data_IF_295859730336
#
_entry.id   IF_295859730336
#
_cell.length_a   1.000
_cell.length_b   1.000
_cell.length_c   1.000
_cell.angle_alpha   90.00
_cell.angle_beta   90.00
_cell.angle_gamma   90.00
#
_symmetry.space_group_name_H-M   'P 1'
#
loop_
_entity.id
_entity.type
_entity.pdbx_description
1 polymer ?
#
# COMPACT_ATOMS: atom_id res chain seq x y z
N UNK A 1 63.03 -52.64 -27.45
CA UNK A 1 63.74 -52.21 -26.18
C UNK A 1 62.98 -51.35 -24.77
N UNK A 2 62.61 -52.48 -23.81
CA UNK A 2 62.78 -51.75 -22.14
C UNK A 2 61.17 -51.14 -21.95
N UNK A 3 60.22 -51.73 -21.46
CA UNK A 3 60.25 -52.30 -20.16
C UNK A 3 60.43 -51.28 -19.11
N UNK A 4 59.37 -51.22 -18.42
CA UNK A 4 59.56 -50.11 -17.70
C UNK A 4 57.98 -50.47 -16.52
N UNK A 5 57.97 -51.36 -15.40
CA UNK A 5 57.33 -52.11 -14.39
C UNK A 5 56.87 -50.68 -13.51
N UNK A 6 55.96 -50.62 -13.07
CA UNK A 6 55.40 -49.78 -12.04
C UNK A 6 54.31 -50.10 -11.59
N UNK A 7 54.01 -51.02 -10.43
CA UNK A 7 53.64 -50.86 -9.21
C UNK A 7 51.61 -50.93 -9.17
N UNK A 8 51.22 -51.07 -9.43
CA UNK A 8 49.94 -51.54 -8.77
C UNK A 8 49.78 -51.15 -7.06
N UNK A 9 49.52 -49.88 -6.47
CA UNK A 9 48.94 -50.17 -5.12
C UNK A 9 47.37 -50.31 -4.49
N UNK A 10 47.52 -51.36 -4.18
CA UNK A 10 45.64 -51.74 -3.86
C UNK A 10 45.44 -51.10 -2.22
N UNK A 11 44.80 -49.84 -2.55
CA UNK A 11 43.92 -49.51 -1.28
C UNK A 11 42.54 -48.93 -2.12
N UNK A 12 41.91 -50.00 -2.46
CA UNK A 12 40.24 -49.61 -2.90
C UNK A 12 39.85 -49.09 -1.73
N UNK A 13 39.96 -47.62 -1.67
CA UNK A 13 38.86 -46.75 -0.55
C UNK A 13 37.80 -46.61 -0.89
N UNK A 14 36.50 -47.08 -1.50
CA UNK A 14 35.38 -46.48 -1.81
C UNK A 14 35.03 -45.60 -1.39
N UNK A 15 35.31 -43.75 -1.29
CA UNK A 15 34.54 -43.02 -0.31
C UNK A 15 33.25 -43.54 -0.81
N UNK A 16 32.72 -43.99 -0.10
CA UNK A 16 30.67 -43.73 -0.51
C UNK A 16 30.50 -42.14 -0.54
N UNK A 17 30.01 -41.96 -1.66
CA UNK A 17 29.37 -40.41 -1.59
C UNK A 17 27.62 -40.38 -0.94
N UNK A 18 28.10 -39.60 0.66
CA UNK A 18 27.32 -39.85 1.38
C UNK A 18 25.95 -39.14 0.22
N UNK A 19 24.86 -39.54 0.43
CA UNK A 19 23.90 -39.23 -0.66
C UNK A 19 23.27 -38.07 0.31
N UNK A 20 23.30 -36.72 -0.70
CA UNK A 20 22.44 -35.45 0.05
C UNK A 20 21.40 -36.40 0.27
N UNK A 21 20.57 -36.11 1.94
CA UNK A 21 19.81 -36.03 1.75
C UNK A 21 18.02 -35.33 0.97
N UNK A 22 17.66 -35.95 0.08
CA UNK A 22 17.30 -35.34 -0.89
C UNK A 22 15.51 -35.17 -0.11
N UNK A 23 15.87 -33.65 0.31
CA UNK A 23 14.72 -33.34 1.54
C UNK A 23 13.27 -33.43 0.30
N UNK A 24 12.51 -34.48 0.88
CA UNK A 24 10.84 -34.44 0.32
C UNK A 24 10.52 -32.82 0.45
N UNK A 25 10.57 -31.72 -0.17
CA UNK A 25 9.64 -30.59 0.09
C UNK A 25 8.14 -30.72 -0.45
N UNK A 26 7.50 -31.00 1.20
CA UNK A 26 5.89 -31.09 1.13
C UNK A 26 5.46 -29.59 0.55
N UNK A 27 4.16 -29.88 -0.51
CA UNK A 27 3.50 -28.80 -0.47
C UNK A 27 2.12 -28.80 0.32
N UNK A 28 1.66 -27.14 0.21
CA UNK A 28 0.81 -26.56 0.74
C UNK A 28 -0.46 -26.55 -0.21
N UNK A 29 -1.61 -26.78 -0.43
CA UNK A 29 -2.51 -26.57 -1.66
C UNK A 29 -3.35 -25.32 -1.34
N UNK A 30 -3.19 -23.45 -1.52
CA UNK A 30 -3.85 -22.80 -1.15
C UNK A 30 -4.88 -22.85 -1.84
N UNK A 31 -6.18 -21.92 -1.55
CA UNK A 31 -6.99 -21.20 -2.45
C UNK A 31 -6.46 -19.72 -1.81
N UNK A 32 -7.13 -19.17 -3.02
CA UNK A 32 -6.69 -17.78 -2.95
C UNK A 32 -8.11 -16.97 -4.03
N UNK A 33 -8.65 -16.03 -3.82
CA UNK A 33 -8.57 -14.82 -4.67
C UNK A 33 -7.71 -13.57 -4.94
N UNK A 34 -7.64 -13.44 -6.39
CA UNK A 34 -7.12 -12.34 -6.54
C UNK A 34 -7.75 -10.92 -7.33
N UNK A 35 -7.27 -10.06 -6.47
CA UNK A 35 -8.09 -8.76 -6.63
C UNK A 35 -7.37 -7.37 -6.57
N UNK A 36 -7.92 -5.99 -7.00
CA UNK A 36 -7.56 -5.24 -6.82
C UNK A 36 -8.44 -3.96 -6.76
N UNK A 37 -7.53 -3.03 -5.61
CA UNK A 37 -8.71 -1.33 -5.30
C UNK A 37 -7.62 -0.63 -6.54
N UNK A 38 -8.52 -0.02 -7.76
CA UNK A 38 -7.94 1.24 -7.94
C UNK A 38 -6.26 0.63 -8.62
N UNK A 39 -5.96 -0.44 -8.82
CA UNK A 39 -4.33 -1.24 -9.72
C UNK A 39 -3.72 -1.55 -8.43
N UNK A 40 -4.15 -0.97 -7.05
CA UNK A 40 -3.19 -1.38 -6.12
C UNK A 40 -3.71 -3.18 -5.90
N UNK A 41 -3.22 -4.29 -5.81
CA UNK A 41 -3.59 -5.85 -6.15
C UNK A 41 -3.35 -6.42 -5.08
N UNK A 42 -3.83 -7.58 -4.80
CA UNK A 42 -4.23 -8.44 -3.78
C UNK A 42 -4.11 -9.36 -4.19
N UNK A 43 -3.36 -10.51 -3.00
CA UNK A 43 -3.81 -12.48 -3.10
C UNK A 43 -4.62 -11.79 -1.31
N UNK A 44 -6.15 -12.82 -2.04
CA UNK A 44 -7.18 -12.23 -0.91
C UNK A 44 -7.19 -14.16 -0.27
N UNK A 45 -6.65 -13.87 1.01
CA UNK A 45 -7.14 -15.88 1.86
C UNK A 45 -8.13 -15.91 2.62
N UNK A 46 -9.08 -16.73 2.78
CA UNK A 46 -9.49 -17.15 3.86
C UNK A 46 -9.38 -17.97 4.63
N UNK A 47 -9.52 -17.09 5.97
CA UNK A 47 -9.11 -18.38 6.98
C UNK A 47 -10.49 -18.08 8.21
N UNK A 48 -11.39 -17.95 7.72
CA UNK A 48 -12.55 -17.76 8.20
C UNK A 48 -13.09 -19.44 9.08
N UNK A 49 -12.38 -20.37 8.65
CA UNK A 49 -12.91 -21.73 8.82
C UNK A 49 -11.20 -22.20 9.14
N UNK A 50 -10.14 -21.88 9.64
CA UNK A 50 -9.09 -21.75 10.29
C UNK A 50 -8.02 -21.58 9.82
N UNK A 51 -6.86 -21.49 10.32
CA UNK A 51 -5.89 -21.01 10.19
C UNK A 51 -5.04 -21.44 8.93
N UNK A 52 -4.50 -20.96 7.92
CA UNK A 52 -3.58 -21.48 7.27
C UNK A 52 -2.08 -21.92 7.51
N UNK A 53 -1.47 -21.67 8.71
CA UNK A 53 -0.39 -22.09 9.37
C UNK A 53 0.60 -21.13 8.44
N UNK A 54 0.65 -19.94 8.03
CA UNK A 54 1.53 -19.19 7.01
C UNK A 54 2.92 -18.42 7.79
N UNK A 55 3.64 -18.76 7.04
CA UNK A 55 5.09 -17.89 8.23
C UNK A 55 5.31 -16.29 7.07
N UNK A 56 6.08 -15.61 7.53
CA UNK A 56 6.87 -14.71 6.59
C UNK A 56 7.16 -14.85 5.34
N UNK A 57 7.83 -16.28 5.10
CA UNK A 57 8.33 -16.55 4.31
C UNK A 57 7.03 -17.09 2.98
N UNK A 58 6.09 -17.80 3.23
CA UNK A 58 4.99 -17.95 2.23
C UNK A 58 4.15 -16.47 1.97
N UNK A 59 4.51 -15.42 2.75
CA UNK A 59 3.87 -14.46 2.34
C UNK A 59 4.92 -13.80 1.42
N UNK A 60 5.91 -13.89 1.37
CA UNK A 60 6.98 -13.63 0.28
C UNK A 60 6.75 -14.75 -0.81
N UNK A 61 6.22 -15.62 -0.73
CA UNK A 61 6.24 -16.21 -1.82
C UNK A 61 5.44 -15.99 -2.97
N UNK A 62 4.07 -15.69 -2.04
CA UNK A 62 2.78 -15.70 -2.53
C UNK A 62 2.71 -14.43 -3.64
N UNK A 63 3.38 -12.83 -2.84
CA UNK A 63 3.48 -12.07 -3.24
C UNK A 63 4.75 -11.90 -4.43
N UNK A 64 5.57 -12.74 -4.60
CA UNK A 64 6.58 -12.65 -5.48
C UNK A 64 5.92 -12.70 -7.28
N UNK A 65 6.20 -11.67 -8.16
CA UNK A 65 5.28 -11.76 -9.38
C UNK A 65 6.11 -13.07 -10.44
N UNK A 66 7.10 -13.63 -10.37
CA UNK A 66 7.86 -14.91 -10.83
C UNK A 66 7.63 -16.26 -10.33
N UNK A 67 7.45 -16.33 -9.30
CA UNK A 67 7.34 -17.45 -8.43
C UNK A 67 6.01 -18.02 -7.81
N UNK A 68 5.40 -17.13 -7.34
CA UNK A 68 4.17 -16.96 -6.60
C UNK A 68 2.64 -16.29 -7.37
N UNK A 69 1.77 -16.16 -6.99
CA UNK A 69 0.59 -15.61 -6.98
C UNK A 69 1.22 -14.11 -8.17
N UNK A 70 2.20 -13.37 -7.17
CA UNK A 70 2.34 -11.74 -7.58
C UNK A 70 1.51 -10.63 -7.01
N UNK A 71 1.75 -10.20 -5.86
CA UNK A 71 0.67 -8.95 -5.69
C UNK A 71 1.30 -8.19 -5.14
N UNK A 72 1.30 -6.78 -4.71
CA UNK A 72 1.88 -5.68 -4.07
C UNK A 72 1.83 -5.71 -2.35
N UNK A 73 0.31 -6.68 -2.02
CA UNK A 73 0.08 -7.10 -0.51
C UNK A 73 -1.05 -8.76 -0.68
N UNK A 74 -0.57 -9.23 0.68
CA UNK A 74 -1.94 -10.36 1.19
C UNK A 74 -2.25 -10.05 1.78
N UNK A 75 -3.75 -10.28 1.60
CA UNK A 75 -4.97 -9.64 2.90
C UNK A 75 -5.38 -11.06 3.32
N UNK A 76 -5.37 -11.14 4.39
CA UNK A 76 -5.87 -12.61 5.30
C UNK A 76 -7.02 -12.29 5.77
N UNK A 77 -8.38 -12.80 5.82
CA UNK A 77 -9.87 -12.98 6.20
C UNK A 77 -10.11 -13.51 7.35
N UNK A 78 -10.35 -13.11 8.72
CA UNK A 78 -10.26 -14.38 9.77
C UNK A 78 -11.55 -13.63 10.51
N UNK A 79 -12.02 -15.30 10.80
CA UNK A 79 -13.31 -15.03 11.77
C UNK A 79 -13.57 -13.95 12.88
N UNK A 80 -14.95 -13.45 13.26
CA UNK A 80 -14.79 -12.47 14.49
C UNK A 80 -13.91 -12.86 15.74
N UNK A 81 -13.26 -12.15 15.82
CA UNK A 81 -12.11 -12.21 17.06
C UNK A 81 -12.91 -11.59 18.51
N UNK A 82 -14.37 -11.54 18.35
CA UNK A 82 -14.95 -11.40 19.93
C UNK A 82 -16.35 -10.73 19.74
N UNK A 83 -16.78 -9.84 20.38
CA UNK A 83 -18.42 -9.89 20.25
C UNK A 83 -18.07 -8.00 19.71
N UNK A 84 -19.31 -7.61 18.84
CA UNK A 84 -19.29 -6.31 18.31
C UNK A 84 -18.46 -6.40 17.14
N UNK A 85 -17.73 -7.13 16.82
CA UNK A 85 -16.80 -7.18 15.21
C UNK A 85 -17.33 -8.67 14.61
N UNK A 86 -17.23 -8.39 13.41
CA UNK A 86 -17.83 -9.20 12.39
C UNK A 86 -16.40 -10.00 11.61
N UNK A 87 -15.44 -9.00 11.71
CA UNK A 87 -14.33 -10.04 11.02
C UNK A 87 -12.85 -9.08 11.42
N UNK A 88 -12.46 -9.56 11.36
CA UNK A 88 -10.29 -9.82 11.57
C UNK A 88 -10.00 -9.47 10.08
N UNK A 89 -9.44 -8.81 9.49
CA UNK A 89 -8.01 -8.80 8.41
C UNK A 89 -6.78 -8.47 9.08
N UNK A 90 -6.15 -9.47 8.56
CA UNK A 90 -4.16 -9.12 8.31
C UNK A 90 -3.84 -9.04 6.86
N UNK A 91 -2.97 -7.87 7.42
CA UNK A 91 -2.69 -7.16 6.01
C UNK A 91 -0.82 -7.51 5.85
N UNK A 92 -0.40 -8.05 4.73
CA UNK A 92 1.33 -8.51 5.01
C UNK A 92 1.66 -7.29 3.53
N UNK A 93 2.84 -6.76 3.48
CA UNK A 93 3.59 -6.06 2.43
C UNK A 93 4.39 -7.24 1.39
N UNK A 94 4.64 -7.30 0.58
CA UNK A 94 5.53 -7.90 -0.53
C UNK A 94 6.35 -8.79 0.46
N UNK A 95 6.97 -8.21 1.08
CA UNK A 95 8.25 -8.56 2.03
C UNK A 95 7.87 -9.50 3.48
N UNK A 96 6.34 -9.56 3.28
CA UNK A 96 5.95 -10.23 4.25
C UNK A 96 6.13 -10.17 5.65
N UNK A 97 6.31 -8.50 5.69
CA UNK A 97 5.75 -7.99 7.15
C UNK A 97 4.21 -7.53 7.14
N UNK A 98 3.49 -7.38 8.40
CA UNK A 98 2.63 -6.99 9.03
C UNK A 98 2.34 -5.74 8.41
N UNK A 99 1.42 -4.70 8.62
CA UNK A 99 1.04 -3.38 8.02
C UNK A 99 -0.39 -3.23 8.81
N UNK A 100 -0.65 -2.12 9.69
CA UNK A 100 -1.42 -1.41 10.05
C UNK A 100 -2.93 -1.86 9.58
N UNK A 101 -3.21 -1.08 8.53
CA UNK A 101 -4.33 -0.58 7.51
C UNK A 101 -3.68 -0.24 6.00
N UNK A 102 -4.77 -0.63 5.44
CA UNK A 102 -4.27 -0.21 4.01
C UNK A 102 -6.08 0.11 3.40
N UNK A 103 -6.30 1.35 2.90
CA UNK A 103 -8.08 1.58 2.34
C UNK A 103 -8.17 1.12 1.35
N UNK A 104 -7.65 0.68 0.49
CA UNK A 104 -7.64 -0.38 -0.95
C UNK A 104 -7.76 -1.33 -0.46
N UNK A 105 -7.43 -2.05 0.24
CA UNK A 105 -7.36 -3.16 0.91
C UNK A 105 -8.72 -3.49 1.94
N UNK A 106 -9.14 -2.24 2.73
CA UNK A 106 -10.53 -2.50 2.99
C UNK A 106 -11.89 -2.53 2.28
N UNK A 107 -11.65 -1.84 0.85
CA UNK A 107 -12.70 -2.24 0.02
C UNK A 107 -12.68 -3.61 -1.05
N UNK A 108 -11.27 -4.15 -1.04
CA UNK A 108 -11.17 -5.41 -1.22
C UNK A 108 -11.80 -6.40 -0.76
N UNK A 109 -11.15 -6.10 1.28
CA UNK A 109 -12.42 -6.97 2.17
C UNK A 109 -13.95 -7.16 2.14
N UNK A 110 -14.33 -5.91 1.74
CA UNK A 110 -15.70 -5.97 2.47
C UNK A 110 -16.34 -6.59 0.58
N UNK A 111 -15.76 -6.51 -0.34
CA UNK A 111 -16.15 -7.10 -1.37
C UNK A 111 -16.13 -8.72 -1.44
N UNK A 112 -14.72 -8.84 -1.10
CA UNK A 112 -14.27 -10.08 -0.83
C UNK A 112 -15.71 -11.18 0.19
N UNK A 113 -15.62 -10.35 1.59
CA UNK A 113 -16.74 -11.36 2.32
C UNK A 113 -18.48 -11.33 1.31
N UNK A 114 -18.50 -10.23 1.09
CA UNK A 114 -19.43 -10.10 0.06
C UNK A 114 -19.79 -11.00 -1.16
N UNK A 115 -19.03 -11.16 -1.79
CA UNK A 115 -18.59 -12.44 -2.97
C UNK A 115 -18.71 -13.43 -2.74
N UNK A 116 -18.43 -13.91 -1.76
CA UNK A 116 -18.06 -15.39 -0.93
C UNK A 116 -19.09 -15.55 -0.07
N UNK A 117 -20.06 -14.91 0.04
CA UNK A 117 -21.11 -15.24 0.74
C UNK A 117 -21.39 -15.74 2.20
N UNK A 118 -20.00 -14.64 3.30
CA UNK A 118 -19.55 -14.60 4.06
C UNK A 118 -20.15 -13.54 5.19
N UNK A 119 -21.05 -12.70 4.76
CA UNK A 119 -21.80 -12.05 5.34
C UNK A 119 -23.24 -11.12 4.01
N UNK A 120 -24.15 -11.10 4.48
CA UNK A 120 -25.07 -10.16 3.51
C UNK A 120 -25.22 -8.48 4.55
N UNK A 121 -24.99 -8.37 5.09
CA UNK A 121 -24.32 -7.12 5.49
C UNK A 121 -23.71 -6.10 4.45
N UNK A 122 -24.13 -5.04 4.56
CA UNK A 122 -23.65 -3.73 3.49
C UNK A 122 -22.50 -3.13 4.31
N UNK A 123 -22.71 -3.25 5.65
CA UNK A 123 -21.28 -2.44 6.62
C UNK A 123 -20.82 -3.91 7.10
N UNK A 124 -19.96 -3.88 7.62
CA UNK A 124 -19.06 -4.54 8.75
C UNK A 124 -18.02 -4.00 9.68
N UNK A 125 -17.85 -4.59 10.82
CA UNK A 125 -17.31 -4.36 11.70
C UNK A 125 -15.32 -5.09 11.63
N UNK A 126 -14.84 -4.51 11.33
CA UNK A 126 -13.57 -5.18 10.96
C UNK A 126 -12.42 -5.05 11.97
N UNK A 127 -11.78 -6.20 12.62
CA UNK A 127 -11.04 -5.30 13.46
C UNK A 127 -9.69 -5.64 12.53
N UNK A 128 -8.56 -4.71 12.53
CA UNK A 128 -7.19 -4.91 12.11
C UNK A 128 -5.83 -4.00 13.16
N UNK A 129 -4.69 -4.51 12.66
CA UNK A 129 -3.90 -4.15 13.05
C UNK A 129 -4.03 -2.42 13.98
N UNK A 130 -4.37 -1.44 12.82
CA UNK A 130 -4.51 -0.27 13.13
C UNK A 130 -5.64 0.23 14.22
N UNK A 131 -6.70 -0.63 14.58
CA UNK A 131 -7.97 -0.62 15.29
C UNK A 131 -9.08 -1.15 14.32
N UNK A 132 -10.42 -0.74 15.13
CA UNK A 132 -11.64 -1.09 13.72
C UNK A 132 -11.99 -0.20 13.37
N UNK A 133 -12.10 -0.95 12.53
CA UNK A 133 -12.66 0.01 10.72
C UNK A 133 -13.92 -0.79 10.47
N UNK A 134 -14.95 0.25 9.73
CA UNK A 134 -16.22 -0.25 9.14
C UNK A 134 -16.52 0.52 7.85
N UNK A 135 -15.91 -0.37 6.60
CA UNK A 135 -16.23 -0.03 5.20
C UNK A 135 -17.30 -0.78 4.71
N UNK A 136 -18.06 0.36 4.10
CA UNK A 136 -19.54 0.42 3.52
C UNK A 136 -19.76 0.03 1.84
N UNK A 137 -20.37 -1.21 1.57
CA UNK A 137 -20.83 -0.64 -0.05
C UNK A 137 -22.19 -0.17 0.22
N UNK A 138 -21.71 0.48 -1.24
CA UNK A 138 -22.89 1.41 -2.12
C UNK A 138 -23.53 0.41 -2.79
N UNK A 139 -24.35 1.22 -2.87
CA UNK A 139 -25.55 0.92 -3.96
C UNK A 139 -25.06 0.61 -5.49
N UNK A 140 -23.89 1.52 -5.94
CA UNK A 140 -23.21 1.33 -7.01
C UNK A 140 -22.53 0.60 -7.29
N UNK A 141 -21.58 -0.59 -6.09
CA UNK A 141 -20.92 -1.73 -5.82
C UNK A 141 -19.69 -1.32 -5.55
N UNK A 142 -19.40 0.21 -5.35
CA UNK A 142 -18.25 0.78 -4.84
C UNK A 142 -18.32 0.18 -3.25
N UNK A 143 -17.20 0.97 -2.95
CA UNK A 143 -16.79 0.70 -1.25
C UNK A 143 -16.26 2.07 -0.73
N UNK A 144 -16.59 2.60 0.45
CA UNK A 144 -16.31 3.84 1.16
C UNK A 144 -15.68 3.20 2.17
N UNK A 145 -14.90 3.89 2.71
CA UNK A 145 -14.17 3.65 4.30
C UNK A 145 -13.74 4.78 4.63
N UNK A 146 -13.87 4.94 5.79
CA UNK A 146 -13.53 5.95 6.93
C UNK A 146 -11.91 5.76 6.83
N UNK A 147 -11.17 7.14 6.54
CA UNK A 147 -9.49 6.98 6.60
C UNK A 147 -9.36 7.42 7.95
N UNK A 148 -10.10 8.05 8.55
CA UNK A 148 -10.11 9.00 9.90
C UNK A 148 -10.02 10.30 9.28
N UNK A 149 -9.45 11.28 10.68
CA UNK A 149 -9.42 12.20 10.78
C UNK A 149 -7.79 13.16 10.37
N UNK A 150 -8.06 14.41 9.15
CA UNK A 150 -6.44 14.30 8.97
C UNK A 150 -5.72 15.40 10.14
N UNK A 151 -4.30 15.23 10.16
CA UNK A 151 -3.90 15.61 11.72
C UNK A 151 -3.01 16.77 10.96
N UNK A 152 -2.97 17.94 11.27
CA UNK A 152 -2.21 19.25 10.44
C UNK A 152 -0.93 19.72 11.52
N UNK A 153 -1.38 19.06 12.72
CA UNK A 153 -0.08 19.48 13.60
C UNK A 153 1.60 18.76 13.07
N UNK A 154 2.57 19.87 12.95
CA UNK A 154 3.50 19.38 12.54
C UNK A 154 4.77 17.90 13.24
N UNK A 155 4.48 18.10 14.82
CA UNK A 155 4.81 16.91 15.07
C UNK A 155 3.88 15.73 15.12
N UNK A 156 2.74 15.65 14.69
CA UNK A 156 1.96 14.50 14.40
C UNK A 156 2.35 13.96 12.97
N UNK A 157 2.84 15.27 11.92
CA UNK A 157 3.09 15.04 10.66
C UNK A 157 4.55 14.33 9.97
N UNK A 158 5.65 13.78 11.83
CA UNK A 158 6.58 14.18 11.72
C UNK A 158 7.68 15.12 10.50
N UNK A 159 7.28 16.25 10.81
CA UNK A 159 7.97 17.39 9.83
C UNK A 159 8.15 18.29 10.80
N UNK A 160 9.62 18.62 10.21
CA UNK A 160 10.87 19.69 10.70
C UNK A 160 11.30 20.70 10.38
N UNK A 161 10.31 21.64 10.21
CA UNK A 161 10.43 22.81 9.44
C UNK A 161 12.13 23.43 9.97
N UNK A 162 13.09 22.78 10.22
CA UNK A 162 14.08 24.05 10.80
C UNK A 162 14.29 24.72 9.66
N UNK A 163 14.84 26.14 10.00
CA UNK A 163 15.38 27.36 8.87
C UNK A 163 14.07 27.01 7.75
N UNK A 164 13.04 26.26 7.58
CA UNK A 164 12.06 26.52 6.52
C UNK A 164 10.88 28.07 7.10
N UNK A 165 10.53 28.87 5.89
CA UNK A 165 9.38 29.90 6.34
C UNK A 165 8.17 29.35 5.33
N UNK A 166 6.81 29.13 6.31
CA UNK A 166 6.16 28.44 4.76
C UNK A 166 5.58 30.03 4.20
N UNK A 167 5.00 29.60 3.03
CA UNK A 167 4.57 30.95 2.22
C UNK A 167 3.01 30.41 2.31
N UNK A 168 2.57 31.71 2.89
CA UNK A 168 0.82 31.58 2.88
C UNK A 168 0.26 31.83 1.55
N UNK A 169 -0.89 30.61 1.43
CA UNK A 169 -1.55 30.19 0.33
C UNK A 169 -3.33 30.10 0.66
N UNK A 170 -3.81 30.52 0.37
CA UNK A 170 -5.78 31.00 0.56
C UNK A 170 -5.71 30.94 2.47
N UNK A 171 -6.64 30.16 2.87
CA UNK A 171 -6.12 30.23 4.02
C UNK A 171 -5.49 28.75 4.81
N UNK A 172 -4.36 28.97 4.17
CA UNK A 172 -3.36 27.87 4.81
C UNK A 172 -1.93 28.17 4.63
N UNK A 173 -1.12 27.33 4.44
CA UNK A 173 0.68 27.43 3.62
C UNK A 173 1.44 26.32 3.17
N UNK A 174 2.06 26.46 2.07
CA UNK A 174 3.08 25.37 1.46
C UNK A 174 4.35 25.64 1.98
N UNK A 175 5.52 24.87 2.39
CA UNK A 175 6.57 24.43 2.84
C UNK A 175 7.60 24.56 1.37
N UNK A 176 8.85 25.71 1.52
CA UNK A 176 9.62 25.32 0.66
C UNK A 176 10.47 24.37 0.96
N UNK A 177 10.71 23.18 -0.21
CA UNK A 177 11.17 21.91 -0.07
C UNK A 177 12.30 21.56 -1.05
N UNK A 178 13.95 22.32 -0.85
CA UNK A 178 14.76 21.98 -1.34
C UNK A 178 15.08 20.90 -2.25
N UNK A 179 15.01 20.87 -3.57
CA UNK A 179 15.35 19.39 -4.41
C UNK A 179 16.37 19.76 -5.10
N UNK A 180 17.36 20.42 -5.14
CA UNK A 180 18.44 20.69 -6.48
C UNK A 180 19.57 19.96 -5.90
N UNK A 181 20.47 19.27 -7.30
CA UNK A 181 21.56 19.42 -6.92
C UNK A 181 22.51 20.52 -7.18
N UNK A 182 21.81 21.45 -7.46
CA UNK A 182 22.45 22.92 -7.42
C UNK A 182 21.61 23.97 -6.59
N UNK A 183 22.42 24.57 -5.78
CA UNK A 183 22.08 26.04 -5.05
C UNK A 183 21.19 26.86 -5.89
N UNK A 184 21.13 26.70 -6.71
CA UNK A 184 20.36 28.10 -7.71
C UNK A 184 18.84 27.38 -8.49
N UNK A 185 17.91 26.18 -8.07
CA UNK A 185 17.01 25.66 -8.49
C UNK A 185 16.08 26.06 -7.36
N UNK A 186 14.54 26.47 -7.83
CA UNK A 186 13.50 27.31 -7.19
C UNK A 186 12.94 25.83 -6.10
N UNK A 187 12.96 25.95 -4.80
CA UNK A 187 12.37 25.01 -3.92
C UNK A 187 11.34 24.69 -4.64
N UNK A 188 10.56 23.47 -4.71
CA UNK A 188 9.18 22.54 -4.36
C UNK A 188 8.43 23.21 -3.67
N UNK A 189 7.02 24.12 -3.71
CA UNK A 189 6.14 24.03 -2.72
C UNK A 189 5.62 23.05 -2.21
N UNK A 190 5.22 22.87 -0.80
CA UNK A 190 4.23 21.61 -0.53
C UNK A 190 3.72 21.94 0.49
N UNK A 191 2.19 21.31 0.60
CA UNK A 191 1.56 20.98 1.77
C UNK A 191 1.76 19.90 2.15
N UNK A 192 1.61 20.10 3.46
CA UNK A 192 1.98 18.92 4.25
C UNK A 192 0.91 18.55 5.12
N UNK A 193 0.69 17.33 5.39
CA UNK A 193 -0.36 16.69 6.29
C UNK A 193 -0.18 15.17 7.23
N UNK A 194 -1.01 15.07 7.71
CA UNK A 194 -0.91 12.74 7.86
C UNK A 194 -2.32 12.43 7.82
N UNK A 195 -2.45 11.55 6.85
CA UNK A 195 -3.37 10.62 7.05
C UNK A 195 -3.24 9.17 7.66
N UNK A 196 -2.43 9.35 9.08
CA UNK A 196 -2.07 8.17 9.83
C UNK A 196 -0.37 7.91 9.30
N UNK A 197 -0.28 8.62 7.93
CA UNK A 197 1.14 8.65 7.45
C UNK A 197 1.21 10.27 6.77
N UNK A 198 2.59 10.30 6.93
CA UNK A 198 3.06 11.59 6.61
C UNK A 198 2.75 11.94 4.56
N UNK A 199 2.40 12.99 4.63
CA UNK A 199 1.97 13.27 2.94
C UNK A 199 2.56 14.94 2.53
N UNK A 200 3.51 14.57 1.34
CA UNK A 200 3.35 15.69 1.21
C UNK A 200 3.18 16.39 -0.44
N UNK A 201 2.16 17.33 -0.72
CA UNK A 201 1.31 17.22 -1.46
C UNK A 201 1.92 18.43 -2.30
N UNK A 202 2.59 18.24 -3.58
CA UNK A 202 2.84 19.34 -4.67
C UNK A 202 2.16 20.13 -5.84
N UNK A 203 1.43 21.10 -6.00
CA UNK A 203 0.57 21.55 -7.15
C UNK A 203 1.52 21.55 -8.49
N UNK A 204 0.92 21.04 -9.31
CA UNK A 204 1.48 20.69 -10.39
C UNK A 204 0.66 21.19 -11.58
N UNK A 205 1.28 22.21 -12.67
CA UNK A 205 0.42 22.38 -14.33
C UNK A 205 -0.18 20.98 -14.62
N UNK A 206 0.84 20.06 -15.15
CA UNK A 206 0.45 18.54 -15.56
C UNK A 206 1.18 17.35 -14.58
N UNK A 207 0.04 16.89 -14.12
CA UNK A 207 0.53 15.31 -13.36
C UNK A 207 1.07 14.70 -14.66
N UNK A 208 0.81 14.23 -15.75
CA UNK A 208 1.50 13.11 -16.57
C UNK A 208 2.64 13.80 -16.69
N UNK A 209 3.09 14.95 -16.85
CA UNK A 209 4.40 15.53 -17.07
C UNK A 209 4.93 15.98 -16.05
N UNK A 210 4.60 15.60 -14.62
CA UNK A 210 5.19 16.00 -13.62
C UNK A 210 6.56 14.73 -13.43
N UNK A 211 7.74 15.15 -12.70
CA UNK A 211 8.72 14.14 -12.76
C UNK A 211 8.77 13.71 -11.37
N UNK A 212 7.90 12.65 -11.35
CA UNK A 212 7.66 11.80 -10.23
C UNK A 212 8.53 11.27 -9.80
N UNK A 213 9.56 10.17 -10.59
CA UNK A 213 10.63 9.69 -10.18
C UNK A 213 12.09 10.39 -10.07
N UNK A 214 12.32 11.41 -10.31
CA UNK A 214 13.28 11.98 -10.14
C UNK A 214 13.03 13.25 -9.07
N UNK A 215 12.11 13.62 -9.10
CA UNK A 215 11.66 15.00 -7.69
C UNK A 215 11.36 14.32 -6.31
N UNK A 216 10.04 13.34 -6.60
CA UNK A 216 9.63 12.20 -5.51
C UNK A 216 10.88 12.14 -4.26
N UNK A 217 11.55 11.15 -4.76
CA UNK A 217 13.06 10.61 -4.03
C UNK A 217 13.44 11.69 -3.32
N UNK A 218 13.78 12.68 -4.10
CA UNK A 218 14.15 13.66 -3.48
C UNK A 218 13.33 14.78 -2.04
N UNK A 219 12.36 14.57 -2.42
CA UNK A 219 11.35 14.90 -1.21
C UNK A 219 11.11 14.29 -0.38
N UNK A 220 10.70 13.06 -1.05
CA UNK A 220 11.32 11.91 0.42
C UNK A 220 11.86 11.43 1.24
N UNK A 221 13.13 11.83 0.43
CA UNK A 221 14.52 11.74 1.99
C UNK A 221 14.34 13.17 2.24
N UNK A 222 14.42 13.85 2.21
CA UNK A 222 14.23 15.66 2.38
C UNK A 222 14.58 15.81 4.18
N UNK A 223 15.78 16.35 4.75
CA UNK A 223 16.15 16.50 6.14
C UNK A 223 14.97 16.60 7.02
N UNK A 224 14.08 17.52 6.40
CA UNK A 224 12.65 18.33 6.94
C UNK A 224 11.67 16.84 7.29
N UNK A 225 11.66 15.44 6.52
CA UNK A 225 11.27 14.42 6.89
C UNK A 225 11.88 13.45 7.54
N UNK A 226 11.95 13.34 8.72
CA UNK A 226 12.86 12.85 9.22
C UNK A 226 12.40 11.01 9.38
N UNK A 227 10.95 10.77 9.05
CA UNK A 227 10.58 9.40 9.09
C UNK A 227 10.35 9.28 7.51
N UNK A 228 10.50 9.90 6.21
CA UNK A 228 9.95 9.76 5.26
C UNK A 228 8.92 10.59 5.09
N UNK A 229 8.83 10.54 3.85
CA UNK A 229 7.18 10.90 3.22
C UNK A 229 6.45 10.59 1.64
N UNK A 230 5.22 10.55 2.09
CA UNK A 230 4.62 10.09 0.56
C UNK A 230 4.52 11.49 -0.17
N UNK A 231 4.94 11.71 -1.51
CA UNK A 231 4.72 12.57 -1.90
C UNK A 231 3.81 12.53 -3.14
N UNK A 232 3.19 13.64 -3.24
CA UNK A 232 1.53 13.69 -4.30
C UNK A 232 1.68 15.01 -5.22
N UNK A 233 1.48 14.86 -6.56
CA UNK A 233 1.81 15.71 -7.67
C UNK A 233 0.73 15.80 -8.20
N UNK A 234 -0.48 17.20 -7.28
CA UNK A 234 -1.74 17.05 -7.81
C UNK A 234 -1.36 18.37 -9.05
N UNK A 235 -2.35 18.09 -9.88
CA UNK A 235 -3.03 18.42 -11.26
C UNK A 235 -4.67 19.07 -10.87
N UNK A 236 -4.92 20.42 -10.30
CA UNK A 236 -6.10 20.57 -10.02
C UNK A 236 -6.89 20.67 -10.85
N UNK A 237 -7.82 19.64 -12.12
CA UNK A 237 -8.45 20.18 -13.26
C UNK A 237 -10.09 21.15 -13.35
N UNK A 238 -10.46 21.01 -12.02
CA UNK A 238 -11.79 22.03 -11.63
C UNK A 238 -11.62 21.74 -9.93
N UNK A 239 -12.58 22.60 -9.50
CA UNK A 239 -13.17 22.20 -7.91
C UNK A 239 -13.44 20.86 -7.26
N UNK A 240 -14.24 20.06 -8.32
CA UNK A 240 -14.36 18.64 -8.39
C UNK A 240 -13.58 17.84 -8.34
N UNK A 241 -12.54 17.90 -9.35
CA UNK A 241 -11.69 17.12 -9.58
C UNK A 241 -10.36 17.28 -10.12
N UNK A 242 -9.53 15.96 -9.57
CA UNK A 242 -7.83 16.35 -9.88
C UNK A 242 -7.22 15.06 -10.40
N UNK A 243 -6.64 15.05 -10.71
CA UNK A 243 -5.29 14.38 -11.40
C UNK A 243 -3.96 13.81 -10.30
N UNK A 244 -3.54 13.01 -10.32
CA UNK A 244 -2.83 12.40 -9.24
C UNK A 244 -1.61 11.56 -9.13
N UNK A 245 -0.58 11.87 -8.99
CA UNK A 245 0.29 10.80 -9.69
C UNK A 245 0.94 10.36 -7.75
N UNK A 246 1.27 9.44 -7.10
CA UNK A 246 2.26 9.46 -5.84
C UNK A 246 3.47 8.79 -6.12
N UNK A 247 4.42 9.37 -5.30
CA UNK A 247 5.42 8.83 -5.27
C UNK A 247 5.14 7.98 -3.76
N UNK A 248 5.22 7.01 -3.17
CA UNK A 248 4.95 6.33 -1.90
C UNK A 248 6.21 6.12 -1.29
N UNK A 249 6.35 6.19 0.34
CA UNK A 249 7.21 6.13 0.43
C UNK A 249 7.61 4.61 1.06
N UNK A 250 9.06 4.12 0.54
CA UNK A 250 10.24 3.16 0.49
C UNK A 250 9.22 2.43 -1.10
N UNK A 251 8.18 2.57 -1.43
CA UNK A 251 7.89 2.27 -2.76
C UNK A 251 7.88 3.12 -4.02
N UNK A 252 8.19 4.04 -4.15
CA UNK A 252 8.49 4.48 -5.54
C UNK A 252 7.00 4.95 -5.97
N UNK A 253 7.01 5.31 -7.42
CA UNK A 253 5.75 5.73 -7.80
C UNK A 253 4.67 4.33 -7.90
N UNK A 254 3.72 4.52 -7.63
CA UNK A 254 2.65 3.55 -7.71
C UNK A 254 1.44 3.79 -8.43
N UNK A 255 0.53 2.92 -8.66
CA UNK A 255 -0.59 3.04 -9.56
C UNK A 255 -1.20 4.05 -8.87
N UNK A 256 -1.83 3.66 -7.62
CA UNK A 256 -2.71 4.52 -6.45
C UNK A 256 -2.56 4.22 -5.42
N UNK A 257 -2.77 5.07 -4.44
CA UNK A 257 -2.74 5.90 -3.37
C UNK A 257 -3.40 6.05 -2.55
N UNK A 258 -4.75 5.27 -1.76
CA UNK A 258 -5.28 6.18 -1.13
C UNK A 258 -5.10 7.35 -0.38
N UNK A 259 -4.35 6.93 1.08
CA UNK A 259 -4.21 7.82 1.78
C UNK A 259 -3.59 9.24 0.70
N UNK A 260 -2.70 8.90 0.05
CA UNK A 260 -2.28 9.62 -1.04
C UNK A 260 -2.89 10.49 -1.58
N UNK A 261 -4.59 10.05 -1.99
CA UNK A 261 -5.28 10.77 -2.87
C UNK A 261 -6.12 11.57 -1.31
N UNK A 262 -6.23 11.18 -0.82
CA UNK A 262 -7.22 11.54 0.51
C UNK A 262 -6.02 13.21 1.34
N UNK A 263 -5.20 12.92 1.14
CA UNK A 263 -4.40 13.78 1.45
C UNK A 263 -4.23 15.01 0.47
N UNK A 264 -4.23 14.56 -0.57
CA UNK A 264 -4.07 15.63 -2.02
C UNK A 264 -5.70 16.44 -1.85
N UNK A 265 -6.20 15.74 -1.56
CA UNK A 265 -8.43 16.29 -1.43
C UNK A 265 -8.12 17.47 -0.32
N UNK A 266 -7.68 16.68 1.22
CA UNK A 266 -7.45 17.56 2.19
C UNK A 266 -6.49 18.57 1.93
N UNK A 267 -5.49 18.68 1.20
CA UNK A 267 -4.69 19.85 1.23
C UNK A 267 -5.25 21.05 0.61
N UNK A 268 -6.12 20.54 -1.07
CA UNK A 268 -7.03 20.88 -1.86
C UNK A 268 -8.07 21.79 -1.10
N UNK A 269 -8.64 21.58 -0.46
CA UNK A 269 -9.54 22.00 0.25
C UNK A 269 -9.21 23.04 1.49
N UNK A 270 -8.02 22.90 1.77
CA UNK A 270 -7.41 23.78 2.71
C UNK A 270 -6.48 24.34 2.17
N UNK A 271 -6.41 24.59 1.09
CA UNK A 271 -5.89 25.69 0.09
C UNK A 271 -6.79 26.79 -0.18
N UNK A 272 -8.04 25.98 -0.25
CA UNK A 272 -9.12 26.52 -0.86
C UNK A 272 -9.47 26.55 -2.99
N UNK A 273 -9.17 25.45 -2.90
CA UNK A 273 -8.64 25.22 -4.53
C UNK A 273 -9.89 23.87 -5.11
N UNK A 274 -10.09 23.27 -3.71
CA UNK A 274 -11.40 22.04 -4.05
C UNK A 274 -12.33 22.49 -3.25
N UNK A 275 -13.88 21.90 -3.88
CA UNK A 275 -14.79 21.71 -3.21
C UNK A 275 -14.48 20.40 -2.26
N UNK A 276 -15.62 20.14 -1.05
CA UNK A 276 -15.64 18.79 -0.03
C UNK A 276 -16.01 17.88 -0.89
N UNK A 277 -16.12 17.52 -1.95
CA UNK A 277 -16.59 16.25 -2.39
C UNK A 277 -15.39 16.11 -4.01
N UNK A 278 -14.93 15.53 -4.09
CA UNK A 278 -13.57 15.44 -4.99
C UNK A 278 -12.96 13.91 -5.67
N UNK A 279 -13.51 14.25 -7.45
CA UNK A 279 -12.80 12.83 -7.87
C UNK A 279 -11.29 12.86 -8.34
N UNK A 280 -11.04 11.85 -7.49
CA UNK A 280 -9.31 11.89 -8.07
C UNK A 280 -9.02 10.69 -8.80
N UNK A 281 -8.56 11.53 -10.14
CA UNK A 281 -8.13 10.37 -10.88
C UNK A 281 -6.29 9.67 -10.82
N UNK A 282 -6.22 8.83 -10.94
CA UNK A 282 -4.82 7.81 -10.80
C UNK A 282 -4.44 7.52 -11.88
N UNK A 283 -3.03 6.72 -11.97
CA UNK A 283 -2.90 5.61 -12.83
C UNK A 283 -3.86 4.49 -13.06
N UNK A 284 -4.19 3.93 -11.94
CA UNK A 284 -4.75 2.53 -11.46
C UNK A 284 -6.40 2.87 -11.29
N UNK A 285 -6.87 4.16 -11.56
CA UNK A 285 -8.26 4.09 -11.54
C UNK A 285 -8.82 5.53 -10.98
N UNK A 286 -10.08 5.51 -10.52
CA UNK A 286 -10.76 6.79 -9.74
C UNK A 286 -10.71 6.24 -8.56
N UNK A 287 -10.96 7.36 -7.50
CA UNK A 287 -11.01 7.14 -6.16
C UNK A 287 -11.94 8.44 -5.96
N UNK A 288 -13.45 8.67 -4.98
CA UNK A 288 -13.98 9.82 -4.62
C UNK A 288 -13.81 10.36 -3.41
N UNK A 289 -12.95 11.70 -3.18
CA UNK A 289 -12.76 11.62 -1.13
C UNK A 289 -13.61 12.80 -1.47
N UNK A 290 -14.16 12.71 -0.04
CA UNK A 290 -14.98 13.50 1.04
C UNK A 290 -14.42 13.81 2.30
N UNK A 291 -14.48 15.47 2.90
CA UNK A 291 -14.29 15.80 3.61
C UNK A 291 -15.10 17.32 3.63
N UNK A 292 -15.46 17.30 5.24
CA UNK A 292 -16.36 18.33 5.10
C UNK A 292 -15.79 19.82 5.42
N UNK A 293 -14.23 19.78 5.78
CA UNK A 293 -13.14 20.91 5.86
C UNK A 293 -12.96 20.83 7.05
N UNK A 294 -13.99 20.38 8.39
CA UNK A 294 -13.57 20.14 9.75
C UNK A 294 -12.51 19.40 10.54
N UNK A 295 -11.44 19.61 11.16
CA UNK A 295 -10.57 19.32 11.27
C UNK A 295 -10.68 17.97 12.18
N UNK A 296 -11.48 17.83 12.85
CA UNK A 296 -11.59 16.87 13.77
C UNK A 296 -12.53 15.56 12.89
N UNK A 297 -13.18 16.11 11.59
CA UNK A 297 -14.33 15.38 10.68
C UNK A 297 -13.29 14.17 9.87
N UNK A 298 -13.67 13.04 9.52
CA UNK A 298 -13.21 12.18 9.35
C UNK A 298 -13.05 12.07 7.49
N UNK A 299 -12.16 12.02 6.99
CA UNK A 299 -12.24 11.67 5.73
C UNK A 299 -12.81 10.27 5.05
N UNK A 300 -13.76 10.68 4.30
CA UNK A 300 -14.23 9.09 3.42
C UNK A 300 -13.78 9.36 1.71
N UNK A 301 -13.50 7.74 1.84
CA UNK A 301 -12.76 7.57 0.72
C UNK A 301 -13.46 6.48 0.01
N UNK A 302 -14.18 6.61 -1.21
CA UNK A 302 -15.01 6.45 -1.75
C UNK A 302 -13.84 5.19 -3.45
N UNK A 303 -14.39 3.86 -3.62
CA UNK A 303 -13.64 3.61 -4.65
C UNK A 303 -14.12 2.18 -5.25
N UNK A 304 -13.54 1.73 -6.49
CA UNK A 304 -13.90 0.10 -6.97
C UNK A 304 -12.85 -1.01 -6.07
N UNK A 305 -13.50 -1.78 -5.91
CA UNK A 305 -12.87 -2.83 -5.67
C UNK A 305 -13.28 -4.49 -6.60
N UNK A 306 -12.47 -4.80 -7.23
CA UNK A 306 -12.56 -5.51 -8.07
C UNK A 306 -11.90 -7.59 -8.21
N UNK A 307 -12.58 -8.34 -8.10
CA UNK A 307 -12.04 -9.64 -8.64
C UNK A 307 -11.83 -9.58 -10.06
N UNK A 308 -10.22 -9.99 -10.13
CA UNK A 308 -9.68 -10.62 -11.21
C UNK A 308 -9.62 -12.20 -11.34
N UNK A 309 -9.37 -12.97 -10.58
CA UNK A 309 -9.68 -14.73 -10.76
C UNK A 309 -10.05 -15.55 -9.09
N UNK A 310 -10.24 -16.06 -9.62
CA UNK A 310 -10.02 -17.16 -8.64
C UNK A 310 -9.43 -18.41 -8.64
N UNK A 311 -7.99 -18.75 -7.83
CA UNK A 311 -7.80 -20.41 -8.43
C UNK A 311 -7.13 -20.56 -7.26
N UNK A 312 -5.93 -21.70 -7.40
CA UNK A 312 -5.08 -22.35 -6.24
C UNK A 312 -3.68 -22.64 -6.59
N UNK A 313 -2.76 -22.64 -5.60
CA UNK A 313 -1.37 -22.77 -5.71
C UNK A 313 -0.85 -23.75 -4.56
N UNK A 314 0.23 -24.64 -5.17
CA UNK A 314 1.12 -25.09 -4.10
C UNK A 314 2.33 -24.31 -3.69
N UNK A 315 2.20 -24.30 -2.38
CA UNK A 315 3.14 -23.51 -1.95
C UNK A 315 3.59 -24.39 -0.74
N UNK A 316 5.50 -24.24 -1.14
CA UNK A 316 6.39 -25.07 -0.64
C UNK A 316 6.16 -24.57 1.24
N UNK A 317 6.25 -25.78 1.80
CA UNK A 317 6.45 -25.70 3.78
C UNK A 317 7.18 -25.43 3.60
N UNK A 318 8.50 -25.02 3.10
CA UNK A 318 9.72 -24.22 3.37
C UNK A 318 10.07 -23.42 2.14
N UNK A 319 8.94 -22.39 2.08
CA UNK A 319 9.66 -21.52 0.32
C UNK A 319 11.03 -20.32 1.14
#
# INVERSE_FOLDING_TARGET
MALGDGLCDASGVFVGEAAVPTQIIGFMRIRFTKMHGAGNDFVVLDETRGSLGLTTAHYRFLADRHFGVGADQILTVRSSPGEGIDFEYVIHNADGGEVEQCGNGARCFLRFVRDQGLTDKDAVKVKTLGGVIEPRLQPDGQVTVDMGAPVFALDGIPFKPAGLTPEAFGSWQKWPIAVAATAQSAPVLVAVVSMGNPHAVQLVGDADAAPVTDTGPLIEHHPAFPNRVNVGFMQVVNRGQIRLRVHERGAGETLACGSGACAAVVAGIRLGLLDHRVDVLMRGGQLTIEWSGMLDAPVLMTGPASTVFESEIEVPDRP
#
